data_IF_082124774181
#
_entry.id   IF_082124774181
#
_cell.length_a   1.000
_cell.length_b   1.000
_cell.length_c   1.000
_cell.angle_alpha   90.00
_cell.angle_beta   90.00
_cell.angle_gamma   90.00
#
_symmetry.space_group_name_H-M   'P 1'
#
loop_
_entity.id
_entity.type
_entity.pdbx_description
1 polymer ?
#
# COMPACT_ATOMS: atom_id res chain seq x y z
N UNK A 1 -44.37 -41.87 3.93
CA UNK A 1 -43.28 -41.65 2.69
C UNK A 1 -43.85 -39.76 2.77
N UNK A 2 -42.71 -38.93 3.30
CA UNK A 2 -42.65 -37.82 3.09
C UNK A 2 -41.54 -37.33 2.18
N UNK A 3 -41.65 -36.97 1.37
CA UNK A 3 -40.54 -36.62 0.73
C UNK A 3 -40.02 -35.45 1.13
N UNK A 4 -38.48 -35.78 1.69
CA UNK A 4 -37.38 -34.80 1.65
C UNK A 4 -37.07 -34.00 0.62
N UNK A 5 -38.24 -33.25 0.06
CA UNK A 5 -38.33 -31.90 -0.73
C UNK A 5 -37.24 -31.13 -0.31
N UNK A 6 -35.75 -31.34 -0.69
CA UNK A 6 -34.94 -30.24 -0.17
C UNK A 6 -35.50 -28.69 -0.42
N UNK A 7 -35.22 -28.12 0.94
CA UNK A 7 -36.08 -26.53 0.92
C UNK A 7 -34.78 -25.75 0.13
N UNK A 8 -34.54 -25.99 -1.29
CA UNK A 8 -34.21 -24.83 -1.91
C UNK A 8 -34.09 -23.80 -1.67
N UNK A 9 -33.35 -22.49 -1.68
CA UNK A 9 -34.16 -21.64 -1.23
C UNK A 9 -32.94 -20.52 -2.45
N UNK A 10 -34.27 -19.64 -2.59
CA UNK A 10 -34.60 -19.01 -4.62
C UNK A 10 -33.68 -17.60 -3.83
N UNK A 11 -32.81 -16.64 -4.11
CA UNK A 11 -32.73 -14.97 -4.65
C UNK A 11 -33.76 -14.45 -5.12
N UNK A 12 -34.47 -13.67 -4.75
CA UNK A 12 -35.25 -12.13 -5.01
C UNK A 12 -34.61 -11.97 -6.26
N UNK A 13 -35.23 -11.49 -7.29
CA UNK A 13 -34.78 -11.07 -8.32
C UNK A 13 -34.81 -9.57 -8.18
N UNK A 14 -33.39 -9.42 -7.68
CA UNK A 14 -33.23 -7.65 -6.86
C UNK A 14 -32.78 -7.04 -8.28
N UNK A 15 -31.88 -7.77 -9.14
CA UNK A 15 -31.87 -6.98 -10.56
C UNK A 15 -32.74 -6.40 -11.47
N UNK A 16 -33.75 -7.21 -11.32
CA UNK A 16 -34.63 -6.19 -12.62
C UNK A 16 -35.77 -5.65 -11.30
N UNK A 17 -35.37 -5.50 -10.16
CA UNK A 17 -36.66 -5.07 -9.63
C UNK A 17 -37.83 -5.61 -9.09
N UNK A 18 -38.12 -7.21 -9.69
CA UNK A 18 -39.01 -7.93 -9.30
C UNK A 18 -39.24 -8.67 -7.86
N UNK A 19 -40.20 -7.98 -7.03
CA UNK A 19 -40.12 -8.83 -6.06
C UNK A 19 -41.08 -10.08 -5.78
N UNK A 20 -41.41 -10.38 -7.20
CA UNK A 20 -42.52 -11.57 -6.82
C UNK A 20 -42.27 -12.63 -7.84
N UNK A 21 -40.81 -12.99 -8.65
CA UNK A 21 -39.78 -13.44 -8.79
C UNK A 21 -38.93 -13.69 -8.28
N UNK A 22 -37.79 -14.89 -8.08
CA UNK A 22 -37.09 -15.67 -8.20
C UNK A 22 -35.96 -14.91 -9.07
N UNK A 23 -34.60 -14.83 -9.09
CA UNK A 23 -33.83 -14.59 -10.09
C UNK A 23 -33.28 -15.50 -11.19
N UNK A 24 -33.95 -16.83 -10.81
CA UNK A 24 -34.09 -17.86 -11.55
C UNK A 24 -35.10 -18.04 -12.67
N UNK A 25 -36.33 -16.97 -12.34
CA UNK A 25 -37.38 -16.83 -12.77
C UNK A 25 -39.09 -17.81 -12.63
N UNK A 26 -38.80 -18.20 -11.53
CA UNK A 26 -39.57 -19.11 -10.72
C UNK A 26 -40.41 -18.18 -9.92
N UNK A 27 -41.83 -18.13 -10.43
CA UNK A 27 -42.42 -17.38 -9.40
C UNK A 27 -42.79 -17.29 -7.71
N UNK A 28 -42.71 -16.60 -6.88
CA UNK A 28 -43.12 -17.10 -5.52
C UNK A 28 -44.87 -16.73 -5.40
N UNK A 29 -45.34 -18.00 -5.12
CA UNK A 29 -46.79 -18.31 -4.84
C UNK A 29 -46.62 -17.99 -3.40
N UNK A 30 -46.04 -18.14 -1.97
CA UNK A 30 -45.69 -17.95 -0.73
C UNK A 30 -44.19 -17.14 -0.59
N UNK A 31 -43.86 -15.70 -0.72
CA UNK A 31 -42.61 -15.85 -0.41
C UNK A 31 -42.30 -15.82 1.04
N UNK A 32 -41.71 -16.73 1.74
CA UNK A 32 -41.24 -16.33 3.18
C UNK A 32 -39.99 -15.66 3.30
N UNK A 33 -39.33 -14.35 4.11
CA UNK A 33 -38.20 -14.60 4.44
C UNK A 33 -37.49 -15.28 4.94
N UNK A 34 -36.37 -15.61 4.60
CA UNK A 34 -35.57 -16.40 5.07
C UNK A 34 -35.08 -15.73 6.69
N UNK A 35 -35.49 -16.18 7.75
CA UNK A 35 -34.39 -15.45 9.17
C UNK A 35 -33.69 -15.80 8.91
N UNK A 36 -32.52 -14.57 9.87
CA UNK A 36 -31.35 -14.43 9.88
C UNK A 36 -30.86 -15.74 10.69
N UNK A 37 -31.33 -16.37 11.85
CA UNK A 37 -31.49 -17.87 12.65
C UNK A 37 -30.91 -19.32 11.76
N UNK A 38 -31.47 -19.38 10.14
CA UNK A 38 -32.00 -20.23 9.92
C UNK A 38 -30.78 -20.05 8.68
N UNK A 39 -29.48 -21.28 8.81
CA UNK A 39 -29.03 -21.68 8.03
C UNK A 39 -29.06 -22.25 6.63
N UNK A 40 -30.10 -21.74 5.47
CA UNK A 40 -30.18 -22.64 4.34
C UNK A 40 -29.34 -24.07 3.80
N UNK A 41 -29.89 -24.89 3.63
CA UNK A 41 -29.10 -26.17 3.22
C UNK A 41 -28.74 -26.32 1.47
N UNK A 42 -29.83 -25.65 1.04
CA UNK A 42 -28.82 -25.06 -0.53
C UNK A 42 -29.66 -23.90 -0.99
N UNK A 43 -29.03 -23.84 -1.86
CA UNK A 43 -29.53 -22.44 -2.85
C UNK A 43 -29.61 -22.69 -4.30
N UNK A 44 -30.74 -22.41 -4.94
CA UNK A 44 -31.00 -22.79 -6.40
C UNK A 44 -30.09 -22.76 -7.37
N UNK A 45 -29.33 -23.64 -7.63
CA UNK A 45 -28.17 -23.56 -8.86
C UNK A 45 -28.22 -22.61 -9.68
N UNK A 46 -29.71 -22.54 -10.45
CA UNK A 46 -30.07 -21.56 -11.70
C UNK A 46 -29.85 -20.21 -10.96
N UNK A 47 -30.25 -19.76 -9.64
CA UNK A 47 -29.67 -18.65 -8.76
C UNK A 47 -28.50 -18.40 -8.77
N UNK A 48 -27.66 -19.45 -8.23
CA UNK A 48 -26.18 -19.43 -8.09
C UNK A 48 -25.50 -19.00 -9.48
N UNK A 49 -25.89 -19.33 -10.67
CA UNK A 49 -25.25 -19.44 -11.92
C UNK A 49 -26.00 -17.60 -12.59
N UNK A 50 -27.03 -16.97 -11.89
CA UNK A 50 -27.27 -16.03 -12.84
C UNK A 50 -26.28 -15.00 -11.89
N UNK A 51 -26.33 -14.88 -10.32
CA UNK A 51 -25.79 -14.63 -9.66
C UNK A 51 -24.01 -14.11 -9.82
N UNK A 52 -23.55 -15.30 -10.85
CA UNK A 52 -22.09 -15.50 -11.29
C UNK A 52 -22.24 -14.52 -12.26
N UNK A 53 -23.18 -15.18 -12.81
CA UNK A 53 -23.24 -14.34 -14.18
C UNK A 53 -23.22 -12.70 -14.04
N UNK A 54 -24.03 -12.19 -13.30
CA UNK A 54 -24.09 -10.74 -12.94
C UNK A 54 -22.96 -10.04 -12.21
N UNK A 55 -21.91 -10.80 -11.17
CA UNK A 55 -21.03 -10.05 -10.56
C UNK A 55 -19.45 -10.20 -11.92
N UNK A 56 -20.01 -11.23 -12.64
CA UNK A 56 -18.98 -11.23 -13.95
C UNK A 56 -18.61 -10.05 -14.93
N UNK A 57 -20.60 -9.35 -14.81
CA UNK A 57 -20.72 -8.55 -16.12
C UNK A 57 -20.48 -7.54 -14.96
N UNK A 58 -21.10 -6.88 -14.00
CA UNK A 58 -20.36 -5.87 -13.38
C UNK A 58 -19.25 -5.86 -13.15
N UNK A 59 -18.53 -6.79 -12.94
CA UNK A 59 -17.06 -6.53 -12.29
C UNK A 59 -16.51 -6.10 -13.69
N UNK A 60 -16.54 -6.75 -15.09
CA UNK A 60 -15.99 -6.24 -16.30
C UNK A 60 -16.28 -4.78 -16.15
N UNK A 61 -17.77 -4.68 -16.49
CA UNK A 61 -17.61 -2.84 -16.29
C UNK A 61 -17.07 -2.17 -15.32
N UNK A 62 -16.89 -2.34 -14.31
CA UNK A 62 -15.94 -2.04 -13.34
C UNK A 62 -14.51 -1.74 -13.77
N UNK A 63 -14.06 -2.44 -14.50
CA UNK A 63 -12.38 -3.26 -14.39
C UNK A 63 -12.50 -1.83 -15.74
N UNK A 64 -13.18 -2.26 -16.68
CA UNK A 64 -12.99 -1.21 -18.16
C UNK A 64 -13.18 0.97 -17.87
N UNK A 65 -14.30 0.43 -17.08
CA UNK A 65 -14.47 1.53 -16.44
C UNK A 65 -12.92 2.22 -15.40
N UNK A 66 -12.61 1.73 -14.84
CA UNK A 66 -11.42 2.02 -14.12
C UNK A 66 -10.16 2.12 -15.36
N UNK A 67 -9.98 1.23 -16.16
CA UNK A 67 -8.94 1.17 -16.81
C UNK A 67 -9.10 2.25 -17.58
N UNK A 68 -10.37 2.73 -18.72
CA UNK A 68 -10.25 4.02 -19.17
C UNK A 68 -9.78 5.38 -18.33
N UNK A 69 -10.57 5.56 -17.16
CA UNK A 69 -10.10 6.56 -16.14
C UNK A 69 -8.28 6.37 -16.02
N UNK A 70 -8.18 5.16 -15.89
CA UNK A 70 -6.12 5.06 -15.72
C UNK A 70 -5.58 5.70 -17.03
N UNK A 71 -6.17 5.18 -18.11
CA UNK A 71 -5.96 5.69 -19.36
C UNK A 71 -5.57 7.66 -19.87
N UNK A 72 -7.25 8.15 -19.32
CA UNK A 72 -7.12 9.51 -19.61
C UNK A 72 -6.09 10.23 -17.78
N UNK A 73 -6.09 9.19 -17.13
CA UNK A 73 -4.96 10.30 -16.20
C UNK A 73 -3.67 10.33 -16.82
N UNK A 74 -2.95 8.58 -17.37
CA UNK A 74 -1.83 9.18 -18.01
C UNK A 74 -1.44 9.65 -19.18
N UNK A 75 -3.16 9.91 -19.87
CA UNK A 75 -2.51 11.21 -20.52
C UNK A 75 -2.37 12.60 -20.27
N UNK A 76 -2.81 13.21 -19.55
CA UNK A 76 -2.85 14.54 -18.73
C UNK A 76 -1.79 14.35 -18.10
N UNK A 77 -0.98 13.05 -17.49
CA UNK A 77 0.35 13.35 -16.81
C UNK A 77 1.10 13.62 -18.18
N UNK A 78 1.33 13.30 -19.53
CA UNK A 78 2.19 13.27 -20.28
C UNK A 78 1.90 14.35 -20.31
N UNK A 79 1.04 15.06 -20.84
CA UNK A 79 0.66 16.77 -21.41
C UNK A 79 1.13 17.77 -20.26
N UNK A 80 1.06 17.35 -19.00
CA UNK A 80 1.59 18.57 -18.00
C UNK A 80 3.25 17.95 -17.67
N UNK A 81 4.01 16.74 -17.66
CA UNK A 81 5.36 16.31 -18.32
C UNK A 81 5.57 17.39 -19.35
N UNK A 82 5.52 17.41 -20.50
CA UNK A 82 5.93 18.22 -21.62
C UNK A 82 5.47 19.61 -21.15
N UNK A 83 3.95 20.27 -20.78
CA UNK A 83 4.39 21.73 -20.42
C UNK A 83 5.37 22.01 -19.27
N UNK A 84 6.02 21.19 -18.66
CA UNK A 84 7.05 21.55 -17.80
C UNK A 84 8.28 21.41 -17.86
N UNK A 85 8.18 20.54 -19.09
CA UNK A 85 9.58 20.49 -19.56
C UNK A 85 9.81 21.65 -20.80
N UNK A 86 8.73 21.70 -21.03
CA UNK A 86 8.88 23.13 -22.03
C UNK A 86 9.13 24.44 -21.71
N UNK A 87 8.42 25.06 -20.32
CA UNK A 87 8.99 25.84 -18.92
C UNK A 87 10.32 25.60 -18.74
N UNK A 88 10.69 24.78 -18.79
CA UNK A 88 11.96 24.40 -18.22
C UNK A 88 13.68 24.98 -19.69
N UNK A 89 12.71 24.67 -20.67
CA UNK A 89 13.53 25.20 -22.07
C UNK A 89 13.48 26.33 -22.17
N UNK A 90 12.43 26.95 -21.74
CA UNK A 90 12.38 28.63 -21.90
C UNK A 90 13.17 29.43 -21.05
N UNK A 91 13.23 28.83 -19.76
CA UNK A 91 13.62 29.49 -18.99
C UNK A 91 15.05 29.31 -18.64
N UNK A 92 15.80 27.86 -19.40
CA UNK A 92 17.20 27.87 -20.14
C UNK A 92 17.97 28.72 -20.82
N UNK A 93 16.83 29.32 -21.89
CA UNK A 93 16.91 29.86 -22.77
C UNK A 93 17.38 31.30 -22.73
N UNK A 94 16.20 31.76 -21.41
CA UNK A 94 16.38 33.01 -21.18
C UNK A 94 17.79 33.72 -20.22
N UNK A 95 18.06 32.49 -19.58
CA UNK A 95 19.32 32.69 -19.01
C UNK A 95 20.79 32.57 -20.12
N UNK A 96 20.89 31.82 -21.18
CA UNK A 96 21.53 32.16 -21.88
C UNK A 96 21.71 33.53 -22.76
N UNK A 97 20.55 33.87 -22.95
CA UNK A 97 21.25 35.82 -23.40
C UNK A 97 21.55 36.67 -22.38
N UNK A 98 21.54 36.46 -21.31
CA UNK A 98 22.77 37.46 -20.84
C UNK A 98 24.15 37.82 -21.27
N UNK A 99 23.95 38.97 -21.83
CA UNK A 99 24.95 39.15 -22.78
C UNK A 99 26.61 39.02 -22.21
N UNK A 100 27.46 38.64 -22.66
CA UNK A 100 29.02 38.49 -22.54
C UNK A 100 29.31 39.87 -23.28
N UNK A 101 29.19 40.63 -22.03
CA UNK A 101 29.92 42.16 -22.03
C UNK A 101 30.88 41.88 -20.87
N UNK A 102 32.11 41.31 -22.24
CA UNK A 102 33.21 41.11 -21.82
C UNK A 102 34.12 41.98 -20.86
N UNK A 103 34.72 41.30 -20.35
CA UNK A 103 35.80 42.48 -19.41
C UNK A 103 37.07 41.63 -20.03
N UNK A 104 37.50 41.94 -20.59
CA UNK A 104 39.31 41.44 -20.75
C UNK A 104 39.84 42.40 -19.80
N UNK A 105 41.21 42.05 -19.00
CA UNK A 105 42.11 42.19 -18.16
C UNK A 105 42.03 42.38 -16.51
N UNK A 106 43.32 42.12 -16.32
CA UNK A 106 43.63 41.54 -14.30
C UNK A 106 43.12 40.74 -14.04
N UNK A 107 44.45 39.58 -14.41
CA UNK A 107 45.47 39.60 -13.71
C UNK A 107 45.45 39.51 -12.24
N UNK A 108 45.82 38.37 -11.28
CA UNK A 108 46.69 38.12 -10.14
C UNK A 108 45.60 38.75 -8.24
N UNK A 109 46.19 37.98 -7.46
CA UNK A 109 46.93 36.68 -7.29
C UNK A 109 46.56 35.53 -6.58
N UNK A 110 46.18 34.59 -5.86
CA UNK A 110 46.13 34.05 -4.70
C UNK A 110 46.23 35.03 -3.43
N UNK A 111 44.70 34.73 -2.48
CA UNK A 111 44.64 35.05 -1.57
C UNK A 111 44.08 34.06 -0.72
N UNK A 112 45.26 33.48 -0.11
CA UNK A 112 45.69 32.39 1.04
C UNK A 112 44.79 33.04 2.37
N UNK A 113 43.57 32.80 3.03
CA UNK A 113 43.38 32.78 4.42
C UNK A 113 42.65 31.43 4.92
N UNK A 114 43.85 30.46 5.44
CA UNK A 114 42.91 29.84 6.41
C UNK A 114 42.29 30.84 7.34
N UNK A 115 41.32 30.56 7.68
CA UNK A 115 40.11 30.63 8.92
C UNK A 115 39.92 29.15 9.41
N UNK A 116 40.95 29.08 10.69
CA UNK A 116 41.44 28.68 12.03
C UNK A 116 40.00 29.14 12.60
N UNK A 117 38.80 28.80 13.02
CA UNK A 117 38.12 29.86 13.61
C UNK A 117 37.11 29.24 14.28
N UNK A 118 37.79 28.46 15.25
CA UNK A 118 36.71 27.11 16.04
C UNK A 118 35.85 27.85 17.21
N UNK A 119 34.79 28.16 17.20
CA UNK A 119 33.51 28.57 18.23
C UNK A 119 33.29 27.24 19.56
N UNK A 120 34.42 27.55 20.44
CA UNK A 120 34.25 26.36 21.06
C UNK A 120 32.98 26.98 22.47
N UNK A 121 31.43 25.83 21.88
CA UNK A 121 30.73 25.90 22.63
C UNK A 121 31.11 24.41 23.49
N UNK A 122 31.37 25.09 24.30
CA UNK A 122 31.08 24.13 26.00
C UNK A 122 29.59 24.09 26.04
N UNK A 123 29.52 22.72 25.85
CA UNK A 123 28.08 21.82 26.56
C UNK A 123 28.66 20.81 26.61
N UNK A 124 29.11 20.61 27.80
CA UNK A 124 29.59 19.28 28.48
C UNK A 124 28.14 18.83 29.56
N UNK A 125 27.49 18.67 28.79
CA UNK A 125 26.24 17.83 29.32
C UNK A 125 26.09 16.65 29.09
N UNK A 126 26.96 15.47 29.66
CA UNK A 126 27.13 14.49 29.51
C UNK A 126 25.55 13.67 28.92
N UNK A 127 25.43 13.35 27.85
CA UNK A 127 24.14 12.08 27.77
C UNK A 127 25.13 10.99 27.83
N UNK A 128 24.53 10.77 29.81
CA UNK A 128 24.12 9.31 30.00
C UNK A 128 24.60 8.13 28.84
N UNK A 129 25.80 7.36 29.25
CA UNK A 129 26.14 6.33 28.58
C UNK A 129 25.02 5.48 28.77
N UNK A 130 23.86 5.27 27.83
CA UNK A 130 22.89 4.41 27.62
C UNK A 130 23.30 3.69 26.29
N UNK A 131 23.90 2.33 27.53
CA UNK A 131 24.24 1.07 26.44
C UNK A 131 23.54 1.30 24.97
N UNK A 132 24.61 1.08 24.04
CA UNK A 132 23.71 0.99 22.86
C UNK A 132 22.87 -0.01 22.51
N UNK A 133 21.31 0.63 22.44
CA UNK A 133 20.48 -0.27 22.85
C UNK A 133 20.19 -0.87 21.11
N UNK A 134 20.34 -2.13 21.19
CA UNK A 134 20.30 -3.38 19.90
C UNK A 134 18.95 -2.70 19.26
N UNK A 135 19.17 -2.83 17.62
CA UNK A 135 17.93 -2.30 16.65
C UNK A 135 16.93 -2.84 16.97
N UNK A 136 17.13 -4.43 17.52
CA UNK A 136 15.83 -5.36 17.80
C UNK A 136 15.28 -4.24 19.39
N UNK A 137 15.68 -4.28 20.37
CA UNK A 137 15.68 -3.59 20.90
C UNK A 137 14.40 -2.17 20.54
N UNK A 138 15.19 -1.40 20.17
CA UNK A 138 14.61 -0.09 19.74
C UNK A 138 13.13 -0.46 18.48
N UNK A 139 13.12 -1.05 17.98
CA UNK A 139 12.01 -2.13 17.27
C UNK A 139 11.18 -2.65 18.17
N UNK A 140 11.18 -3.10 19.08
CA UNK A 140 10.52 -3.84 20.36
C UNK A 140 9.68 -2.53 20.99
N UNK A 141 10.56 -1.74 21.39
CA UNK A 141 9.92 -0.63 21.95
C UNK A 141 8.70 0.61 20.92
N UNK A 142 9.10 0.20 19.15
CA UNK A 142 8.22 0.94 18.76
C UNK A 142 6.72 0.26 18.24
N UNK A 143 7.33 -0.73 18.79
CA UNK A 143 5.75 -2.33 18.15
C UNK A 143 5.32 -2.37 19.74
N UNK A 144 5.48 -1.97 20.77
CA UNK A 144 5.05 -1.81 22.02
C UNK A 144 4.16 -1.01 21.92
N UNK A 145 4.52 0.45 21.63
CA UNK A 145 3.88 1.65 21.33
C UNK A 145 2.82 1.31 20.65
N UNK A 146 2.85 0.45 19.42
CA UNK A 146 1.82 0.50 18.49
C UNK A 146 0.82 -0.50 19.15
N UNK A 147 1.31 -1.46 20.01
CA UNK A 147 0.28 -2.88 20.30
C UNK A 147 -0.40 -2.51 21.72
N UNK A 148 -0.26 -0.90 22.43
CA UNK A 148 -0.96 -0.05 23.28
C UNK A 148 -2.36 0.56 22.94
N UNK A 149 -2.21 0.40 21.65
CA UNK A 149 -3.57 1.18 20.77
C UNK A 149 -4.11 0.28 20.86
N UNK A 150 -3.76 -0.84 20.53
CA UNK A 150 -5.25 -1.90 21.02
C UNK A 150 -5.18 -3.05 21.59
N UNK A 151 -6.37 -3.46 22.12
CA UNK A 151 -6.85 -4.18 23.11
C UNK A 151 -6.33 -5.83 22.72
N UNK A 152 -6.91 -6.45 22.04
CA UNK A 152 -6.87 -7.72 21.66
C UNK A 152 -6.25 -8.13 20.00
N UNK A 153 -6.64 -7.61 19.64
CA UNK A 153 -5.98 -7.78 18.20
C UNK A 153 -5.54 -6.70 16.98
N UNK A 154 -4.21 -6.73 16.16
CA UNK A 154 -3.76 -5.54 15.96
C UNK A 154 -4.13 -6.01 14.28
N UNK A 155 -4.33 -4.39 13.03
CA UNK A 155 -4.87 -5.01 11.98
C UNK A 155 -3.07 -4.99 11.30
N UNK A 156 -3.00 -6.20 10.06
CA UNK A 156 -1.65 -5.86 9.63
C UNK A 156 -0.94 -4.75 8.96
N UNK A 157 -1.79 -4.42 8.40
CA UNK A 157 -1.68 -2.84 7.40
C UNK A 157 -0.93 -1.97 8.82
N UNK A 158 -1.02 -2.08 9.90
CA UNK A 158 -0.63 -0.89 10.82
C UNK A 158 0.85 -1.35 11.44
N UNK A 159 0.50 -2.45 11.47
CA UNK A 159 2.10 -3.75 11.60
C UNK A 159 3.21 -3.14 10.59
N UNK A 160 3.01 -3.60 9.49
CA UNK A 160 3.19 -3.18 8.05
C UNK A 160 4.15 -1.85 8.16
N UNK A 161 2.47 -0.66 8.33
CA UNK A 161 3.47 0.81 7.88
C UNK A 161 3.90 0.91 9.10
N UNK A 162 3.84 0.68 10.30
CA UNK A 162 4.92 0.89 11.41
C UNK A 162 6.24 0.02 11.04
N UNK A 163 6.72 -0.57 10.37
CA UNK A 163 7.44 -1.50 10.09
C UNK A 163 8.54 -0.75 8.92
N UNK A 164 8.12 -0.31 8.18
CA UNK A 164 8.25 0.28 7.08
C UNK A 164 9.03 1.61 7.19
N UNK A 165 8.09 2.51 8.31
CA UNK A 165 8.07 3.72 8.67
C UNK A 165 9.77 3.73 9.53
N UNK A 166 9.96 1.99 10.58
CA UNK A 166 11.03 1.79 11.20
C UNK A 166 11.81 1.73 10.47
N UNK A 167 11.79 0.50 9.00
CA UNK A 167 13.03 0.43 8.36
C UNK A 167 13.51 1.89 7.08
N UNK A 168 12.97 2.57 6.97
CA UNK A 168 12.91 3.79 6.17
C UNK A 168 13.48 4.75 7.23
N UNK A 169 13.89 5.23 8.52
CA UNK A 169 14.64 5.79 9.17
C UNK A 169 15.92 4.98 9.00
N UNK A 170 16.30 4.17 8.99
CA UNK A 170 17.32 3.40 9.18
C UNK A 170 18.56 3.41 7.55
N UNK A 171 19.51 3.91 8.01
CA UNK A 171 20.84 3.47 6.86
C UNK A 171 21.13 2.03 6.35
N UNK A 172 21.27 2.11 5.22
CA UNK A 172 21.94 1.18 4.65
C UNK A 172 22.95 -0.28 5.48
N UNK A 173 23.46 0.33 6.02
CA UNK A 173 24.58 -0.46 7.05
C UNK A 173 23.66 -1.14 8.41
N UNK A 174 22.73 -0.14 8.69
CA UNK A 174 21.82 -0.60 10.14
C UNK A 174 20.70 -1.31 9.96
N UNK A 175 20.14 -1.71 8.04
CA UNK A 175 19.29 -2.40 7.86
C UNK A 175 19.81 -4.06 7.28
N UNK A 176 21.69 -3.67 7.64
CA UNK A 176 22.17 -5.00 7.30
C UNK A 176 22.46 -5.44 8.35
N UNK A 177 22.65 -5.15 9.71
CA UNK A 177 22.57 -5.44 11.05
C UNK A 177 21.36 -5.77 11.41
N UNK A 178 20.23 -4.83 11.60
CA UNK A 178 19.10 -5.81 11.73
C UNK A 178 18.61 -6.94 10.85
N UNK A 179 19.11 -6.93 9.63
CA UNK A 179 18.89 -8.32 9.31
C UNK A 179 19.82 -9.56 9.93
N UNK A 180 20.65 -9.05 10.00
CA UNK A 180 21.53 -9.73 11.08
C UNK A 180 21.30 -10.15 12.13
N UNK A 181 20.49 -9.45 12.97
CA UNK A 181 19.73 -9.53 14.00
C UNK A 181 18.49 -10.41 14.58
N UNK A 182 18.00 -10.51 13.50
CA UNK A 182 16.81 -11.05 12.74
C UNK A 182 16.83 -12.74 13.02
N UNK A 183 18.27 -12.87 12.40
CA UNK A 183 18.76 -14.10 11.98
C UNK A 183 17.60 -15.12 11.19
N UNK A 184 17.52 -16.17 11.51
CA UNK A 184 16.63 -16.98 10.99
C UNK A 184 15.40 -16.83 10.52
N UNK A 185 14.34 -15.55 11.25
CA UNK A 185 13.58 -15.63 11.09
C UNK A 185 12.86 -14.53 9.68
N UNK A 186 13.91 -14.14 8.78
CA UNK A 186 14.34 -14.41 7.74
C UNK A 186 13.79 -12.66 7.13
N UNK A 187 12.40 -11.91 7.60
CA UNK A 187 11.53 -11.06 6.90
C UNK A 187 11.32 -10.11 8.53
N UNK A 188 11.99 -8.90 8.85
CA UNK A 188 11.67 -8.06 9.82
C UNK A 188 9.97 -7.78 10.35
N UNK A 189 9.59 -7.97 8.77
CA UNK A 189 7.33 -8.44 9.25
C UNK A 189 7.34 -9.39 10.19
N UNK A 190 7.54 -10.12 9.63
CA UNK A 190 7.46 -11.68 10.34
C UNK A 190 7.74 -11.58 12.08
N UNK A 191 9.04 -11.24 12.15
CA UNK A 191 9.90 -10.88 13.78
C UNK A 191 8.64 -10.05 14.12
N UNK A 192 8.44 -8.79 13.89
CA UNK A 192 7.37 -8.03 14.03
C UNK A 192 6.04 -9.08 14.78
N UNK A 193 5.60 -9.64 13.68
CA UNK A 193 4.03 -10.34 14.00
C UNK A 193 4.22 -11.55 15.33
N UNK A 194 5.40 -12.34 14.95
CA UNK A 194 5.68 -13.50 16.42
C UNK A 194 5.84 -12.29 17.70
N UNK A 195 6.75 -11.11 17.40
CA UNK A 195 6.38 -10.52 18.84
C UNK A 195 5.15 -9.89 19.59
N UNK A 196 4.29 -9.43 18.59
CA UNK A 196 2.62 -9.43 18.93
C UNK A 196 2.16 -10.40 19.78
N UNK A 197 2.47 -11.75 18.63
CA UNK A 197 1.85 -12.90 18.79
C UNK A 197 2.22 -13.10 20.57
N UNK A 198 3.35 -13.27 20.62
CA UNK A 198 3.82 -13.08 22.00
C UNK A 198 3.72 -12.88 22.89
N UNK A 199 3.06 -11.31 22.94
CA UNK A 199 2.55 -10.44 24.05
C UNK A 199 0.98 -10.73 24.15
N UNK A 200 0.55 -12.13 23.53
CA UNK A 200 -0.93 -13.15 23.32
C UNK A 200 -2.14 -11.92 22.52
N UNK A 201 -1.18 -11.00 21.90
CA UNK A 201 -2.55 -9.74 20.80
C UNK A 201 -2.68 -10.65 19.34
N UNK A 202 -3.31 -11.01 18.41
CA UNK A 202 -4.01 -11.32 17.18
C UNK A 202 -3.10 -10.57 16.26
N UNK A 203 -2.49 -10.68 14.92
CA UNK A 203 -2.68 -10.39 14.18
C UNK A 203 -3.31 -10.74 12.66
N UNK A 204 -4.49 -9.37 12.17
CA UNK A 204 -5.35 -9.66 11.57
C UNK A 204 -5.45 -9.06 10.30
N UNK A 205 -5.80 -9.81 9.41
CA UNK A 205 -6.02 -8.84 8.08
C UNK A 205 -7.50 -8.88 7.67
N UNK A 206 -8.42 -8.95 8.41
CA UNK A 206 -9.39 -8.68 8.18
C UNK A 206 -9.91 -7.23 8.83
N UNK A 207 -9.88 -6.01 7.86
CA UNK A 207 -10.06 -4.53 7.98
C UNK A 207 -11.75 -4.81 8.86
N UNK A 208 -12.08 -5.70 8.61
CA UNK A 208 -13.85 -5.76 8.96
C UNK A 208 -13.92 -6.02 10.64
N UNK A 209 -12.65 -5.85 11.82
CA UNK A 209 -13.09 -5.67 13.02
C UNK A 209 -12.51 -4.24 13.95
N UNK A 210 -12.38 -2.97 12.78
CA UNK A 210 -12.02 -2.08 13.49
C UNK A 210 -13.37 -1.17 13.29
N UNK A 211 -13.20 0.39 14.52
CA UNK A 211 -13.92 1.32 13.95
C UNK A 211 -13.82 1.16 12.37
N UNK A 212 -15.23 2.32 12.32
CA UNK A 212 -15.14 2.50 11.05
C UNK A 212 -14.15 3.61 10.49
N UNK A 213 -13.79 4.49 11.58
CA UNK A 213 -12.70 5.65 10.86
C UNK A 213 -11.70 4.70 10.36
N UNK A 214 -10.81 3.62 11.52
CA UNK A 214 -9.63 2.68 10.63
C UNK A 214 -10.11 2.12 9.64
N UNK A 215 -11.14 1.79 9.16
CA UNK A 215 -11.27 1.33 7.62
C UNK A 215 -11.41 2.69 6.76
N UNK A 216 -11.50 3.36 6.49
CA UNK A 216 -11.46 4.65 5.69
C UNK A 216 -9.97 5.08 5.61
N UNK A 217 -9.12 4.91 6.90
CA UNK A 217 -8.15 5.10 7.03
C UNK A 217 -6.96 4.05 6.06
N UNK A 218 -7.25 2.53 6.22
CA UNK A 218 -7.03 1.71 5.59
C UNK A 218 -7.10 1.94 3.94
N UNK A 219 -8.71 2.28 3.60
CA UNK A 219 -9.07 2.16 2.44
C UNK A 219 -7.60 3.25 1.67
N UNK A 220 -7.76 4.39 2.15
CA UNK A 220 -7.50 5.64 1.67
C UNK A 220 -5.93 5.69 1.14
N UNK A 221 -5.27 4.55 2.34
CA UNK A 221 -3.51 4.24 2.22
C UNK A 221 -3.70 3.41 1.23
N UNK A 222 -4.24 2.36 0.81
CA UNK A 222 -3.64 1.31 -0.30
C UNK A 222 -4.11 1.71 -1.84
N UNK A 223 -4.99 3.03 -1.91
CA UNK A 223 -5.23 3.49 -3.46
C UNK A 223 -4.00 4.82 -3.60
N UNK A 224 -3.01 5.19 -2.11
CA UNK A 224 -2.52 6.18 -2.64
C UNK A 224 -0.74 5.54 -2.76
N UNK A 225 -0.84 4.33 -2.69
CA UNK A 225 0.71 3.74 -3.11
C UNK A 225 0.80 4.09 -4.63
N UNK A 226 1.74 4.88 -5.24
CA UNK A 226 2.23 4.96 -6.41
C UNK A 226 2.92 4.05 -7.00
N UNK A 227 2.33 3.39 -7.90
CA UNK A 227 2.51 2.20 -8.26
C UNK A 227 4.40 1.96 -8.62
N UNK A 228 4.76 1.04 -7.50
CA UNK A 228 5.87 0.65 -7.78
C UNK A 228 6.81 0.69 -9.23
N UNK A 229 7.92 1.21 -9.47
CA UNK A 229 8.00 1.27 -10.96
C UNK A 229 9.17 0.33 -10.67
N UNK A 230 7.90 -0.97 -11.66
CA UNK A 230 8.73 -2.30 -12.16
C UNK A 230 9.78 -1.75 -12.62
N UNK A 231 11.26 -1.63 -12.27
CA UNK A 231 11.98 -2.28 -13.12
C UNK A 231 12.35 -2.89 -14.28
N UNK A 232 11.76 -2.78 -15.84
CA UNK A 232 11.80 -3.58 -16.38
C UNK A 232 13.15 -4.04 -16.45
N UNK A 233 13.42 -5.27 -16.27
CA UNK A 233 14.60 -6.06 -16.78
C UNK A 233 14.49 -6.61 -18.48
N UNK A 234 14.81 -5.36 -19.76
CA UNK A 234 14.82 -5.83 -20.21
C UNK A 234 15.90 -7.25 -20.83
N UNK A 235 15.23 -8.19 -21.18
CA UNK A 235 16.15 -9.13 -21.33
C UNK A 235 16.78 -9.49 -22.43
N UNK A 236 18.13 -9.49 -22.02
CA UNK A 236 19.47 -9.95 -23.07
C UNK A 236 18.60 -11.20 -24.15
N UNK A 237 18.59 -10.57 -25.53
CA UNK A 237 18.18 -11.31 -26.65
C UNK A 237 19.49 -12.18 -26.53
N UNK A 238 19.20 -13.39 -26.43
CA UNK A 238 20.65 -14.93 -26.44
C UNK A 238 20.30 -14.84 -28.17
N UNK A 239 21.69 -14.45 -28.66
CA UNK A 239 22.29 -14.87 -30.34
C UNK A 239 22.19 -16.60 -30.11
N UNK A 240 21.46 -16.50 -31.02
CA UNK A 240 21.77 -18.16 -30.98
C UNK A 240 22.57 -18.50 -32.26
N UNK A 241 24.02 -18.30 -31.95
CA UNK A 241 25.07 -19.17 -32.98
C UNK A 241 24.69 -20.21 -33.43
N UNK A 242 24.36 -20.62 -34.38
CA UNK A 242 24.35 -22.41 -34.76
C UNK A 242 25.88 -22.40 -35.45
N UNK A 243 25.88 -23.45 -34.61
CA UNK A 243 27.68 -24.08 -35.03
C UNK A 243 27.20 -25.99 -35.58
#
# INVERSE_FOLDING_TARGET
>A
MQDTSSSVVHHQDYLNLGNDQALCGVAFEKSARLGQTIRPVAVCPDCEAKLAEYHLIWWRERAEAATAELDGLRVKYRELSEYVDNQRRQVAGLQHLAPIIGDPSGENPESHRENDGEPQADSTGEPGETTPTSLLDQARKELLELCRRFDETVPYWRVKNTTDAFSDKLKSDQRLLLAHEIGADGNFIRWCIREIEGLGLQVTNSPVHGDANDMMDAWTQDFYQPPKKTKRRLGRSRSYDGG
#
